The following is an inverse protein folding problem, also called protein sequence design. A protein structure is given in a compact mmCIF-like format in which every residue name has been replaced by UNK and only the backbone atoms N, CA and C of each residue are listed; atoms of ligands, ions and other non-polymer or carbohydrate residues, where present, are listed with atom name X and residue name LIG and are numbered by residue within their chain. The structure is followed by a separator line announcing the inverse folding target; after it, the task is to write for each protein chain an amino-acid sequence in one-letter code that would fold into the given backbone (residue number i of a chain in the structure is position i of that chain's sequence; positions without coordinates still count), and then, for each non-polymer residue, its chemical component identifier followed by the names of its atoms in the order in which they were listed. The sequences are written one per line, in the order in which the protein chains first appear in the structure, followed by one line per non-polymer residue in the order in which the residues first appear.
data_IF_775358076388
#
_entry.id   IF_775358076388
#
_cell.length_a   1.000
_cell.length_b   1.000
_cell.length_c   1.000
_cell.angle_alpha   90.00
_cell.angle_beta   90.00
_cell.angle_gamma   90.00
#
_symmetry.space_group_name_H-M   'P 1'
#
loop_
_entity.id
_entity.type
_entity.pdbx_description
1 polymer ?
#
# COMPACT_ATOMS: atom_id res chain seq x y z
N UNK A 1 -30.81 17.97 -53.33
CA UNK A 1 -29.48 18.42 -52.35
C UNK A 1 -29.73 17.12 -51.38
N UNK A 2 -28.71 16.49 -51.49
CA UNK A 2 -29.15 15.31 -50.05
C UNK A 2 -27.74 15.40 -49.15
N UNK A 3 -28.64 15.85 -48.22
CA UNK A 3 -27.71 16.09 -46.92
C UNK A 3 -26.99 15.02 -46.07
N UNK A 4 -25.73 14.78 -46.27
CA UNK A 4 -25.03 14.03 -45.68
C UNK A 4 -25.00 14.31 -44.08
N UNK A 5 -25.36 13.58 -43.04
CA UNK A 5 -25.16 13.44 -41.68
C UNK A 5 -24.12 12.41 -41.27
N UNK A 6 -22.82 13.60 -41.21
CA UNK A 6 -21.79 12.85 -40.60
C UNK A 6 -21.87 12.41 -39.44
N UNK A 7 -21.78 11.59 -39.37
CA UNK A 7 -21.55 10.59 -38.01
C UNK A 7 -20.18 10.85 -37.44
N UNK A 8 -20.18 11.67 -36.25
CA UNK A 8 -18.49 11.86 -35.16
C UNK A 8 -18.21 10.45 -34.85
N UNK A 9 -17.69 9.21 -34.91
CA UNK A 9 -17.37 7.90 -34.69
C UNK A 9 -16.18 8.12 -33.61
N UNK A 10 -16.62 8.54 -32.55
CA UNK A 10 -15.48 8.85 -31.69
C UNK A 10 -15.15 7.36 -31.29
N UNK A 11 -13.38 7.45 -31.42
CA UNK A 11 -12.48 5.74 -31.53
C UNK A 11 -13.10 4.99 -29.51
N UNK A 12 -13.36 4.02 -30.34
CA UNK A 12 -13.17 3.11 -28.95
C UNK A 12 -12.51 3.04 -28.19
N UNK A 13 -10.97 3.41 -28.43
CA UNK A 13 -10.25 3.70 -27.54
C UNK A 13 -9.87 4.92 -26.62
N UNK A 14 -10.73 5.79 -27.26
CA UNK A 14 -10.69 7.32 -26.49
C UNK A 14 -11.72 7.00 -25.18
N UNK A 15 -13.14 6.39 -25.74
CA UNK A 15 -13.85 5.83 -24.88
C UNK A 15 -13.73 5.29 -23.72
N UNK A 16 -13.04 4.35 -23.78
CA UNK A 16 -12.26 3.43 -22.75
C UNK A 16 -11.35 4.23 -21.61
N UNK A 17 -10.72 4.98 -22.27
CA UNK A 17 -9.79 6.13 -21.87
C UNK A 17 -10.70 6.70 -20.86
N UNK A 18 -11.54 7.48 -21.36
CA UNK A 18 -12.24 8.50 -20.27
C UNK A 18 -13.29 7.93 -19.16
N UNK A 19 -13.38 6.43 -19.60
CA UNK A 19 -14.43 5.51 -18.81
C UNK A 19 -13.42 5.81 -17.20
N UNK A 20 -12.23 4.82 -17.70
CA UNK A 20 -11.14 4.56 -17.04
C UNK A 20 -10.81 5.90 -15.73
N UNK A 21 -10.58 6.95 -16.50
CA UNK A 21 -10.03 8.25 -16.00
C UNK A 21 -11.30 8.81 -14.72
N UNK A 22 -12.49 8.56 -15.63
CA UNK A 22 -14.03 8.82 -14.60
C UNK A 22 -13.60 7.73 -13.28
N UNK A 23 -13.68 6.16 -13.17
CA UNK A 23 -13.44 5.32 -12.50
C UNK A 23 -12.57 5.99 -11.20
N UNK A 24 -11.61 6.22 -12.02
CA UNK A 24 -10.31 6.85 -10.94
C UNK A 24 -10.37 7.76 -10.00
N UNK A 25 -10.84 8.85 -10.86
CA UNK A 25 -11.67 10.05 -10.06
C UNK A 25 -12.34 9.55 -9.26
N UNK A 26 -13.51 8.94 -9.36
CA UNK A 26 -14.77 8.69 -8.53
C UNK A 26 -14.19 7.41 -7.34
N UNK A 27 -12.84 6.96 -7.27
CA UNK A 27 -12.04 5.99 -6.48
C UNK A 27 -11.42 7.00 -5.65
N UNK A 28 -10.91 7.99 -6.34
CA UNK A 28 -9.99 9.14 -5.29
C UNK A 28 -10.86 9.79 -4.30
N UNK A 29 -12.39 10.41 -4.79
CA UNK A 29 -13.06 11.19 -4.50
C UNK A 29 -13.46 10.49 -2.87
N UNK A 30 -13.78 9.28 -3.32
CA UNK A 30 -14.54 8.25 -2.25
C UNK A 30 -13.22 8.15 -1.30
N UNK A 31 -12.27 7.52 -1.59
CA UNK A 31 -10.56 7.80 -0.70
C UNK A 31 -10.74 9.03 0.35
N UNK A 32 -10.64 10.43 -0.63
CA UNK A 32 -10.74 11.67 -0.06
C UNK A 32 -11.68 11.93 1.07
N UNK A 33 -12.89 11.38 0.96
CA UNK A 33 -13.84 11.48 1.79
C UNK A 33 -13.32 10.88 3.12
N UNK A 34 -13.16 9.59 2.76
CA UNK A 34 -12.78 8.47 3.48
C UNK A 34 -11.92 8.70 4.79
N UNK A 35 -10.36 9.22 4.10
CA UNK A 35 -9.19 10.14 5.04
C UNK A 35 -9.69 10.86 5.41
N UNK A 36 -10.36 11.91 5.32
CA UNK A 36 -11.21 13.01 6.17
C UNK A 36 -11.27 12.58 7.46
N UNK A 37 -12.59 11.75 6.84
CA UNK A 37 -13.47 11.16 8.24
C UNK A 37 -12.68 10.69 9.34
N UNK A 38 -11.90 9.65 8.59
CA UNK A 38 -11.11 8.94 9.75
C UNK A 38 -9.85 9.42 10.38
N UNK A 39 -9.51 10.72 9.82
CA UNK A 39 -8.36 11.76 10.91
C UNK A 39 -9.15 12.15 11.88
N UNK A 40 -11.18 12.90 11.05
CA UNK A 40 -11.68 13.38 12.23
C UNK A 40 -11.89 12.85 13.15
N UNK A 41 -12.50 11.46 13.38
CA UNK A 41 -12.95 10.84 14.87
C UNK A 41 -12.23 8.98 14.62
N UNK A 42 -11.39 8.81 13.48
CA UNK A 42 -10.65 7.54 13.59
C UNK A 42 -11.98 6.49 12.98
N UNK A 43 -11.36 5.57 12.63
CA UNK A 43 -11.45 4.38 11.32
C UNK A 43 -12.83 3.87 12.11
N UNK A 44 -12.49 3.63 13.35
CA UNK A 44 -14.04 2.48 13.85
C UNK A 44 -15.14 3.15 14.36
N UNK A 45 -15.07 4.70 14.23
CA UNK A 45 -16.42 5.80 14.37
C UNK A 45 -17.04 5.99 13.23
N UNK A 46 -15.86 5.55 12.35
CA UNK A 46 -16.67 6.53 10.88
C UNK A 46 -17.52 5.22 10.11
N UNK A 47 -18.52 5.48 9.62
CA UNK A 47 -19.76 4.68 8.92
C UNK A 47 -19.70 5.15 7.22
N UNK A 48 -19.82 4.01 6.68
CA UNK A 48 -19.94 3.82 5.38
C UNK A 48 -20.75 5.21 4.97
N UNK A 49 -21.96 5.03 5.35
CA UNK A 49 -23.30 6.03 5.18
C UNK A 49 -22.36 7.76 5.42
N UNK A 50 -21.67 8.04 5.83
CA UNK A 50 -20.91 9.18 6.34
C UNK A 50 -20.33 9.35 5.24
N UNK A 51 -19.56 8.42 4.81
CA UNK A 51 -18.63 8.65 3.67
C UNK A 51 -18.89 8.78 2.47
N UNK A 52 -19.97 7.88 2.18
CA UNK A 52 -20.86 8.26 0.81
C UNK A 52 -21.66 9.81 0.75
N UNK A 53 -22.19 10.14 1.78
CA UNK A 53 -22.54 11.54 2.17
C UNK A 53 -21.61 12.51 1.72
N UNK A 54 -20.35 12.48 2.63
CA UNK A 54 -19.37 13.12 2.41
C UNK A 54 -18.24 13.26 1.05
N UNK A 55 -18.82 12.17 0.11
CA UNK A 55 -18.16 11.71 -1.10
C UNK A 55 -19.11 12.27 -1.89
N UNK A 56 -20.42 12.69 -2.03
CA UNK A 56 -22.15 12.70 -2.77
C UNK A 56 -22.39 11.56 -3.40
N UNK A 57 -22.10 10.38 -3.10
CA UNK A 57 -22.64 9.39 -3.59
C UNK A 57 -23.50 8.38 -2.70
N UNK A 58 -24.32 7.33 -3.62
CA UNK A 58 -24.68 6.37 -2.51
C UNK A 58 -23.62 5.36 -2.12
N UNK A 59 -24.24 4.47 -0.82
CA UNK A 59 -23.56 3.68 0.00
C UNK A 59 -23.42 2.63 -1.18
N UNK A 60 -24.11 1.84 -1.89
CA UNK A 60 -24.03 1.00 -2.92
C UNK A 60 -22.99 1.61 -3.78
N UNK A 61 -23.08 2.60 -4.43
CA UNK A 61 -21.55 3.43 -4.73
C UNK A 61 -20.25 2.94 -4.09
N UNK A 62 -20.45 3.56 -2.93
CA UNK A 62 -18.95 3.09 -2.26
C UNK A 62 -18.47 1.67 -2.59
N UNK A 63 -19.80 0.84 -1.95
CA UNK A 63 -19.14 -0.61 -1.74
C UNK A 63 -18.54 -1.09 -3.60
N UNK A 64 -19.28 -0.41 -4.16
CA UNK A 64 -18.89 -0.91 -5.74
C UNK A 64 -17.15 -0.50 -6.15
N UNK A 65 -16.95 0.12 -4.93
CA UNK A 65 -15.18 0.87 -5.21
C UNK A 65 -14.64 -0.03 -4.18
N UNK A 66 -15.01 -0.26 -3.39
CA UNK A 66 -14.71 -0.37 -2.13
C UNK A 66 -15.26 -1.65 -1.55
N UNK A 67 -14.86 -3.12 -1.52
CA UNK A 67 -15.93 -3.46 -1.50
C UNK A 67 -16.09 -4.16 0.44
N UNK A 68 -14.73 -3.65 1.03
CA UNK A 68 -15.33 -3.50 2.33
C UNK A 68 -14.29 -1.98 2.67
N UNK A 69 -14.83 -1.51 4.27
CA UNK A 69 -14.68 -0.21 4.45
C UNK A 69 -12.98 -0.07 4.99
N UNK A 70 -12.01 -1.51 5.38
CA UNK A 70 -10.91 -1.48 5.28
C UNK A 70 -10.25 -1.13 4.27
N UNK A 71 -10.35 -1.76 3.31
CA UNK A 71 -9.99 -1.05 1.47
C UNK A 71 -10.06 0.24 1.44
N UNK A 72 -11.02 1.17 1.90
CA UNK A 72 -10.67 2.40 2.10
C UNK A 72 -9.33 3.33 3.04
N UNK A 73 -8.33 2.45 3.52
CA UNK A 73 -7.41 2.47 3.92
C UNK A 73 -6.29 1.94 3.63
N UNK A 74 -6.54 0.72 2.76
CA UNK A 74 -5.37 0.00 2.19
C UNK A 74 -5.43 0.01 0.52
N UNK A 75 -6.00 1.33 -0.53
CA UNK A 75 -6.65 1.33 -1.58
C UNK A 75 -5.39 1.44 -2.70
N UNK A 76 -3.96 1.29 -1.70
CA UNK A 76 -2.83 1.28 -2.46
C UNK A 76 -2.58 -0.27 -2.30
N UNK A 77 -3.17 -1.20 -2.10
CA UNK A 77 -2.78 -2.89 -1.56
C UNK A 77 -1.98 -3.05 -2.69
N UNK A 78 -2.66 -3.52 -4.42
CA UNK A 78 -2.24 -3.86 -5.64
C UNK A 78 -0.60 -3.00 -6.07
N UNK A 79 -0.44 -1.80 -5.66
CA UNK A 79 0.84 -1.41 -6.25
C UNK A 79 1.94 -1.54 -5.30
N UNK A 80 1.29 -1.55 -3.98
CA UNK A 80 2.47 -2.18 -2.81
C UNK A 80 2.53 -3.58 -2.98
N UNK A 81 1.69 -4.65 -3.73
CA UNK A 81 1.92 -6.19 -3.94
C UNK A 81 2.90 -5.94 -5.06
N UNK A 82 2.40 -4.96 -5.85
CA UNK A 82 3.41 -5.20 -7.52
C UNK A 82 5.07 -4.77 -6.78
N UNK A 83 5.14 -3.73 -6.37
CA UNK A 83 6.33 -3.37 -5.67
C UNK A 83 7.50 -4.30 -5.02
N UNK A 84 6.63 -5.11 -4.21
CA UNK A 84 6.93 -6.46 -3.10
C UNK A 84 7.98 -7.45 -4.07
N UNK A 85 6.77 -7.72 -5.41
CA UNK A 85 6.69 -8.56 -6.73
C UNK A 85 8.57 -8.13 -7.28
N UNK A 86 8.15 -6.57 -7.90
CA UNK A 86 9.41 -5.68 -8.63
C UNK A 86 10.77 -6.28 -7.77
N UNK A 87 10.57 -5.24 -6.27
CA UNK A 87 11.86 -5.86 -5.92
C UNK A 87 12.92 -7.04 -5.87
N UNK A 88 11.90 -8.13 -6.19
CA UNK A 88 11.98 -9.89 -6.08
C UNK A 88 13.12 -9.40 -7.58
N UNK A 89 12.01 -9.17 -8.69
CA UNK A 89 12.15 -9.37 -10.39
C UNK A 89 13.42 -8.64 -10.49
N UNK A 90 13.13 -7.37 -10.76
CA UNK A 90 14.01 -6.11 -10.73
C UNK A 90 15.34 -5.95 -10.50
N UNK A 91 15.59 -6.50 -9.96
CA UNK A 91 16.62 -6.47 -9.22
C UNK A 91 17.53 -6.31 -10.16
N UNK A 92 18.79 -5.95 -10.04
CA UNK A 92 20.31 -5.70 -10.78
C UNK A 92 21.06 -7.24 -11.19
N UNK A 93 21.24 -7.61 -11.65
CA UNK A 93 22.00 -9.48 -11.72
C UNK A 93 23.10 -9.02 -11.20
N UNK A 94 23.16 -9.60 -10.21
CA UNK A 94 24.42 -10.10 -8.87
C UNK A 94 24.09 -9.06 -7.69
N UNK A 95 22.89 -8.36 -7.54
CA UNK A 95 22.28 -7.54 -6.68
C UNK A 95 21.93 -8.83 -5.42
N UNK A 96 22.25 -8.47 -4.37
CA UNK A 96 21.58 -9.61 -3.24
C UNK A 96 20.02 -9.13 -2.97
N UNK A 97 19.44 -10.13 -2.51
CA UNK A 97 17.91 -10.05 -2.19
C UNK A 97 17.88 -8.18 -0.83
N UNK A 98 18.67 -8.74 -0.14
CA UNK A 98 19.27 -7.50 1.23
C UNK A 98 19.21 -6.44 0.71
N UNK A 99 19.93 -6.27 0.06
CA UNK A 99 19.59 -4.82 -1.04
C UNK A 99 19.00 -4.12 -1.91
N UNK A 100 17.98 -5.24 -2.36
CA UNK A 100 16.75 -5.03 -3.11
C UNK A 100 15.90 -4.66 -1.83
N UNK A 101 15.80 -5.25 -1.01
CA UNK A 101 15.09 -4.96 0.77
C UNK A 101 15.46 -3.80 1.13
N UNK A 102 16.82 -3.23 1.01
CA UNK A 102 17.09 -1.92 1.58
C UNK A 102 16.61 -0.69 0.82
N UNK A 103 16.95 -0.85 -0.22
CA UNK A 103 16.00 0.05 -1.47
C UNK A 103 15.08 0.33 -1.35
N UNK A 104 13.97 -0.77 -1.39
CA UNK A 104 12.84 -0.63 -1.36
C UNK A 104 12.12 0.03 0.22
N UNK A 105 13.09 -0.38 0.93
CA UNK A 105 12.17 -0.17 2.63
C UNK A 105 13.03 0.92 2.77
N UNK A 106 13.73 1.70 1.97
CA UNK A 106 14.56 2.97 1.69
C UNK A 106 13.52 4.32 1.08
N UNK A 107 13.02 3.83 -0.02
CA UNK A 107 12.23 4.34 -0.77
C UNK A 107 10.13 4.14 0.13
N UNK A 108 9.84 3.27 0.67
CA UNK A 108 8.90 3.37 1.13
C UNK A 108 8.92 5.03 2.55
N UNK A 109 10.37 4.65 3.33
CA UNK A 109 10.62 5.44 4.39
C UNK A 109 10.46 6.76 3.85
N UNK A 110 10.67 7.14 2.53
CA UNK A 110 10.71 8.27 1.90
C UNK A 110 9.36 8.75 1.38
N UNK A 111 8.73 8.02 1.03
CA UNK A 111 7.08 7.83 0.33
C UNK A 111 6.10 8.61 1.82
N UNK A 112 6.48 7.96 2.89
CA UNK A 112 6.25 7.75 4.47
C UNK A 112 6.42 9.29 4.92
N UNK A 113 8.00 9.65 4.74
CA UNK A 113 8.56 11.69 5.04
C UNK A 113 7.60 12.34 3.81
N UNK A 114 7.26 11.76 2.99
CA UNK A 114 7.05 13.10 2.01
C UNK A 114 5.35 13.26 2.18
N UNK A 115 4.52 12.61 2.74
CA UNK A 115 3.13 13.00 2.95
C UNK A 115 2.94 13.81 4.08
N UNK A 116 2.53 15.07 3.66
CA UNK A 116 1.96 16.00 4.74
C UNK A 116 1.29 15.32 5.75
N UNK A 117 1.68 16.12 7.31
CA UNK A 117 1.15 15.53 8.90
C UNK A 117 -0.42 16.02 8.17
N UNK A 118 -1.25 14.96 8.45
CA UNK A 118 -2.51 14.85 8.04
C UNK A 118 -3.22 13.77 7.19
N UNK A 119 -4.75 13.84 7.84
CA UNK A 119 -5.33 12.72 7.49
C UNK A 119 -5.33 11.83 6.07
N UNK A 120 -4.17 12.71 4.96
CA UNK A 120 -4.32 11.57 3.63
C UNK A 120 -3.82 10.08 3.45
N UNK A 121 -5.02 9.95 2.82
CA UNK A 121 -4.74 8.71 2.21
C UNK A 121 -3.77 7.29 2.61
N UNK A 122 -2.30 7.76 3.08
CA UNK A 122 -1.75 7.04 3.56
C UNK A 122 -0.68 7.32 4.51
N UNK A 123 -0.08 8.33 4.32
CA UNK A 123 0.26 8.77 5.89
C UNK A 123 -0.41 8.58 7.23
N UNK A 124 -1.65 8.77 7.25
CA UNK A 124 -1.88 8.06 8.12
C UNK A 124 -2.29 6.76 8.56
N UNK A 125 -2.46 6.05 7.67
CA UNK A 125 -2.44 4.60 7.71
C UNK A 125 -1.99 3.71 8.39
N UNK A 126 -0.57 4.23 9.04
CA UNK A 126 0.79 3.48 10.16
C UNK A 126 -0.32 4.07 11.47
N UNK A 127 -0.65 5.01 11.61
CA UNK A 127 -1.52 5.30 12.74
C UNK A 127 -2.49 4.79 13.06
N UNK A 128 -3.38 4.75 11.89
CA UNK A 128 -4.63 3.85 11.85
C UNK A 128 -4.72 2.58 12.65
N UNK A 129 -3.76 1.56 11.99
CA UNK A 129 -3.39 0.17 12.07
C UNK A 129 -2.81 0.24 13.78
N UNK A 130 -2.16 1.18 13.80
CA UNK A 130 -1.57 1.26 15.34
C UNK A 130 -2.72 1.24 16.37
N UNK A 131 -4.01 1.74 16.17
CA UNK A 131 -5.16 2.54 16.50
C UNK A 131 -6.45 1.56 16.73
N UNK A 132 -6.66 0.80 15.39
CA UNK A 132 -7.56 -0.01 15.16
C UNK A 132 -7.30 -1.45 15.08
N UNK A 133 -7.73 -2.58 15.94
CA UNK A 133 -7.70 -4.13 16.10
C UNK A 133 -8.16 -4.14 14.98
N UNK A 134 -9.34 -3.94 14.19
CA UNK A 134 -10.01 -4.42 12.55
C UNK A 134 -8.61 -4.36 11.62
N UNK A 135 -8.00 -2.86 11.62
CA UNK A 135 -7.43 -2.28 10.69
C UNK A 135 -5.70 -3.48 10.78
N UNK A 136 -5.80 -3.79 12.29
CA UNK A 136 -4.60 -4.37 12.18
C UNK A 136 -4.03 -5.85 11.69
N UNK A 137 -5.34 -6.30 11.89
CA UNK A 137 -5.79 -7.71 11.64
C UNK A 137 -5.62 -7.70 9.75
N UNK A 138 -6.30 -6.70 9.07
CA UNK A 138 -6.62 -6.87 7.71
C UNK A 138 -4.88 -6.64 7.21
N UNK A 139 -4.22 -5.66 7.85
CA UNK A 139 -2.72 -5.28 7.63
C UNK A 139 -2.52 -6.86 7.52
N UNK A 140 -2.26 -7.44 8.60
CA UNK A 140 -1.55 -8.66 8.74
C UNK A 140 -1.95 -10.14 8.00
N UNK A 141 -3.18 -10.14 7.67
CA UNK A 141 -4.16 -11.06 6.49
C UNK A 141 -3.38 -10.29 4.94
N UNK A 142 -3.44 -9.00 4.94
CA UNK A 142 -2.60 -8.32 3.72
C UNK A 142 -1.02 -8.78 3.42
N UNK A 143 -0.59 -8.75 4.59
CA UNK A 143 1.19 -9.08 4.20
C UNK A 143 1.17 -10.26 4.02
N UNK A 144 0.19 -11.16 4.82
CA UNK A 144 0.45 -13.03 4.61
C UNK A 144 0.08 -13.28 2.61
N UNK A 145 -0.97 -12.67 2.38
CA UNK A 145 -1.19 -12.99 1.28
C UNK A 145 -0.01 -12.35 0.18
N UNK A 146 0.68 -11.17 0.37
CA UNK A 146 1.50 -10.86 -0.36
C UNK A 146 2.97 -11.78 -0.26
N UNK A 147 3.09 -12.09 1.09
CA UNK A 147 4.51 -13.19 1.40
C UNK A 147 4.19 -13.94 0.27
N UNK A 148 2.80 -15.04 0.56
CA UNK A 148 2.57 -16.10 -0.35
C UNK A 148 2.81 -15.80 -2.40
N UNK A 149 2.93 -14.59 -2.55
CA UNK A 149 2.94 -14.18 -3.89
C UNK A 149 4.40 -13.87 -4.08
N UNK A 150 5.20 -12.96 -2.91
CA UNK A 150 6.56 -13.50 -3.34
C UNK A 150 7.39 -14.76 -3.11
N UNK A 151 7.00 -15.57 -2.09
CA UNK A 151 7.25 -16.94 -2.34
C UNK A 151 7.61 -18.10 -3.45
N UNK A 152 6.28 -17.39 -4.15
CA UNK A 152 5.77 -18.06 -5.26
C UNK A 152 6.84 -17.58 -5.93
N UNK A 153 6.88 -16.54 -6.51
CA UNK A 153 8.15 -15.53 -7.61
C UNK A 153 9.63 -16.09 -7.28
N UNK A 154 10.07 -16.40 -5.82
CA UNK A 154 11.20 -16.45 -5.28
C UNK A 154 11.56 -18.19 -5.75
N UNK A 155 10.15 -19.09 -5.85
CA UNK A 155 10.40 -20.77 -6.25
C UNK A 155 10.59 -20.27 -7.93
N UNK A 156 9.65 -19.89 -8.39
CA UNK A 156 9.96 -19.48 -10.16
C UNK A 156 11.00 -19.08 -10.47
N UNK A 157 11.67 -18.02 -10.40
CA UNK A 157 13.20 -17.30 -10.44
C UNK A 157 14.35 -18.39 -9.89
N UNK A 158 14.32 -19.20 -8.86
CA UNK A 158 15.23 -20.08 -8.32
C UNK A 158 15.51 -21.63 -9.21
N UNK A 159 14.39 -21.65 -10.57
CA UNK A 159 15.07 -22.64 -11.48
C UNK A 159 14.78 -23.97 -10.99
N UNK A 160 13.78 -24.42 -9.50
CA UNK A 160 14.32 -25.87 -8.60
C UNK A 160 15.02 -25.98 -7.91
N UNK A 161 15.69 -25.07 -7.36
CA UNK A 161 16.75 -24.84 -6.55
C UNK A 161 16.22 -24.71 -5.04
N UNK A 162 14.99 -23.70 -4.80
CA UNK A 162 14.56 -23.36 -3.48
C UNK A 162 13.03 -23.75 -3.65
N UNK A 163 12.97 -24.45 -2.74
CA UNK A 163 12.05 -25.14 -1.68
C UNK A 163 10.83 -24.11 -1.63
N UNK A 164 9.48 -24.53 -1.78
CA UNK A 164 8.20 -23.61 -1.71
C UNK A 164 8.81 -23.25 0.26
N UNK A 165 8.75 -24.40 1.41
CA UNK A 165 8.75 -23.78 2.72
C UNK A 165 10.12 -23.07 2.76
N UNK A 166 11.14 -23.10 1.65
CA UNK A 166 12.35 -22.30 2.37
C UNK A 166 11.86 -20.50 1.27
N UNK A 167 11.51 -20.92 0.50
CA UNK A 167 11.02 -19.53 -0.20
C UNK A 167 9.88 -18.77 0.73
N UNK A 168 9.06 -19.63 1.39
CA UNK A 168 8.08 -18.79 2.28
C UNK A 168 8.73 -18.10 3.81
N UNK A 169 9.59 -18.49 3.65
CA UNK A 169 10.69 -18.24 5.02
C UNK A 169 11.47 -17.04 4.88
N UNK A 170 12.21 -17.14 3.66
CA UNK A 170 12.87 -15.96 2.73
C UNK A 170 11.63 -14.87 2.27
N UNK A 171 10.87 -14.82 2.00
CA UNK A 171 9.25 -13.91 1.58
C UNK A 171 8.74 -13.65 2.72
N UNK A 172 8.90 -14.09 4.01
CA UNK A 172 8.71 -13.65 5.22
C UNK A 172 9.51 -12.86 5.66
N UNK A 173 10.76 -13.20 6.04
CA UNK A 173 12.02 -12.23 6.34
C UNK A 173 11.91 -10.97 5.33
N UNK A 174 11.86 -11.55 4.48
CA UNK A 174 11.97 -9.87 3.20
C UNK A 174 10.64 -9.09 3.57
N UNK A 175 9.09 -9.59 3.62
CA UNK A 175 8.16 -8.63 3.90
C UNK A 175 7.92 -7.94 5.51
N UNK A 176 8.89 -8.32 6.67
CA UNK A 176 8.79 -8.24 7.60
C UNK A 176 9.23 -6.78 7.85
N UNK A 177 10.13 -6.16 7.03
CA UNK A 177 10.72 -5.16 7.43
C UNK A 177 9.40 -4.16 7.11
N UNK A 178 8.41 -4.25 6.20
CA UNK A 178 7.61 -3.56 5.99
C UNK A 178 6.58 -3.64 7.40
N UNK A 179 6.25 -4.56 7.91
CA UNK A 179 5.36 -4.39 8.95
C UNK A 179 6.33 -4.03 10.19
N UNK A 180 7.46 -3.87 10.25
CA UNK A 180 7.99 -3.14 11.12
C UNK A 180 8.12 -1.62 11.12
N UNK A 181 8.56 -0.96 9.61
CA UNK A 181 7.96 -0.01 9.50
C UNK A 181 6.70 0.89 9.95
N UNK A 182 5.62 -0.01 9.62
CA UNK A 182 4.21 0.26 9.79
C UNK A 182 4.03 0.42 11.32
N UNK A 183 4.60 -0.66 12.43
CA UNK A 183 4.23 -1.11 13.37
C UNK A 183 4.94 0.39 14.14
N UNK A 184 6.30 0.51 14.05
CA UNK A 184 7.12 1.34 14.58
C UNK A 184 6.57 3.06 14.37
N UNK A 185 6.69 3.12 13.48
CA UNK A 185 5.88 4.43 12.69
C UNK A 185 5.13 4.96 13.50
N UNK A 186 4.03 3.71 13.15
CA UNK A 186 2.41 3.79 13.83
C UNK A 186 2.10 4.23 15.31
N UNK A 187 3.21 4.03 16.04
CA UNK A 187 3.42 3.70 17.48
C UNK A 187 4.09 5.06 17.95
N UNK A 188 4.51 5.22 17.22
CA UNK A 188 5.84 6.44 17.45
C UNK A 188 4.75 7.33 17.26
N UNK A 189 3.76 7.80 16.29
CA UNK A 189 2.74 8.84 16.08
C UNK A 189 1.62 8.90 16.70
N UNK A 190 1.22 7.88 17.14
CA UNK A 190 -0.17 7.75 18.34
C UNK A 190 0.14 8.81 19.39
N UNK A 191 1.19 9.27 19.95
CA UNK A 191 1.20 10.65 20.81
C UNK A 191 0.68 11.61 20.30
N UNK A 192 1.04 12.01 19.24
CA UNK A 192 1.17 13.59 18.41
C UNK A 192 2.50 14.18 18.83
N UNK A 193 2.85 13.41 19.66
CA UNK A 193 4.22 14.42 20.06
C UNK A 193 5.67 14.41 19.15
N UNK A 194 5.54 13.00 18.34
CA UNK A 194 6.70 12.50 18.16
C UNK A 194 7.13 13.55 16.85
N UNK A 195 8.59 13.47 16.19
CA UNK A 195 9.28 14.23 15.35
C UNK A 195 9.12 13.53 14.47
N UNK A 196 8.50 13.14 13.36
CA UNK A 196 8.42 12.69 12.86
C UNK A 196 9.33 11.92 11.31
N UNK A 197 10.24 13.13 11.59
CA UNK A 197 11.59 13.04 10.81
C UNK A 197 12.43 12.37 11.58
N UNK A 198 12.48 12.75 12.47
CA UNK A 198 13.76 11.80 13.78
C UNK A 198 13.18 10.40 13.56
N UNK A 199 11.72 9.98 13.69
CA UNK A 199 11.28 8.77 13.82
C UNK A 199 11.93 7.92 12.57
N UNK A 200 11.70 8.40 11.21
CA UNK A 200 11.77 8.13 9.78
C UNK A 200 13.40 7.57 10.26
N UNK A 201 14.61 8.46 10.40
CA UNK A 201 16.01 8.61 10.08
C UNK A 201 16.01 7.88 11.24
N UNK A 202 15.81 7.45 11.98
CA UNK A 202 15.88 6.46 13.30
C UNK A 202 15.36 4.32 12.61
N UNK A 203 14.30 4.86 12.16
CA UNK A 203 13.94 3.53 11.70
C UNK A 203 14.72 3.38 10.27
N UNK A 204 15.44 4.26 9.78
CA UNK A 204 16.42 3.74 8.41
C UNK A 204 17.38 3.49 8.84
N UNK A 205 18.03 3.79 9.97
CA UNK A 205 19.40 3.49 10.88
C UNK A 205 18.99 2.17 11.07
N UNK A 206 18.14 1.75 12.16
CA UNK A 206 17.87 0.68 12.23
C UNK A 206 17.89 -0.80 11.19
N UNK A 207 17.00 -0.55 10.26
CA UNK A 207 16.74 -0.91 9.35
C UNK A 207 17.80 -1.58 8.48
N UNK A 208 18.90 -0.71 8.36
CA UNK A 208 20.11 -0.79 7.37
C UNK A 208 21.47 -1.45 8.44
N UNK A 209 21.70 -1.35 9.96
CA UNK A 209 22.23 -2.36 11.06
C UNK A 209 21.64 -3.37 10.85
N UNK A 210 20.05 -3.93 11.03
CA UNK A 210 19.84 -5.05 11.14
C UNK A 210 19.47 -5.81 9.58
N UNK A 211 19.57 -5.01 8.40
CA UNK A 211 20.01 -5.93 6.91
C UNK A 211 21.46 -6.09 6.91
N UNK A 212 22.63 -5.76 7.18
CA UNK A 212 23.91 -5.90 7.39
C UNK A 212 23.90 -6.92 8.39
N UNK A 213 23.76 -7.15 9.40
CA UNK A 213 23.76 -8.31 10.12
C UNK A 213 23.37 -10.22 9.69
N UNK A 214 22.22 -9.55 8.71
CA UNK A 214 21.61 -10.86 8.13
C UNK A 214 22.59 -11.08 6.82
N UNK A 215 23.01 -9.78 6.06
CA UNK A 215 23.80 -10.44 5.03
C UNK A 215 25.46 -10.44 5.84
N UNK A 216 25.70 -10.46 6.90
CA UNK A 216 27.07 -11.20 7.22
C UNK A 216 26.84 -12.35 8.09
N UNK A 217 25.44 -13.06 8.26
CA UNK A 217 25.45 -14.14 9.19
C UNK A 217 25.36 -13.82 10.47
N UNK A 218 25.12 -12.54 10.67
CA UNK A 218 25.46 -12.26 12.56
C UNK A 218 26.70 -12.10 12.74
#
# INVERSE_FOLDING_TARGET
MVGRKSSSTVPREEEGSLRARKKQRMREQIADAAARLFAAKGFDQTTITEIARAAEVSEQTVYNYFPTKEELVFDEDAAFAARLVGMVCERPRGAGLVDAVRSEAHAFLEELGLRPDGPHRTGGMPYLVAVSPALRRHWLEMVERHTHVVANVLVEQSVGTLSMPTAKILAFSLTAVFTVIIDEFGQATKTGKANRKAVLNALRTQIDEALDRIATGL
#
